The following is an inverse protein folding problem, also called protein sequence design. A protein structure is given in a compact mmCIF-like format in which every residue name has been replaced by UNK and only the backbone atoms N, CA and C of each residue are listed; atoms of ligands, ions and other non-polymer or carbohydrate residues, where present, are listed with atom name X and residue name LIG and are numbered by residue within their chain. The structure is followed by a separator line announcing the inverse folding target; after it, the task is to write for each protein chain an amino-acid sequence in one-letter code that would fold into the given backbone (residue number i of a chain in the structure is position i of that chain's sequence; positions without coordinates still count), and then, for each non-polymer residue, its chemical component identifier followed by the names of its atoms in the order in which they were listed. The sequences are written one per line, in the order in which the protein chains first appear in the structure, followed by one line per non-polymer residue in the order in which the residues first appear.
data_IF_573483658282
#
_entry.id   IF_573483658282
#
_cell.length_a   1.000
_cell.length_b   1.000
_cell.length_c   1.000
_cell.angle_alpha   90.00
_cell.angle_beta   90.00
_cell.angle_gamma   90.00
#
_symmetry.space_group_name_H-M   'P 1'
#
loop_
_entity.id
_entity.type
_entity.pdbx_description
1 polymer ?
#
# COMPACT_ATOMS: atom_id res chain seq x y z
N UNK A 1 3.68 -18.85 5.45
CA UNK A 1 4.69 -18.50 4.54
C UNK A 1 5.05 -17.57 5.77
N UNK A 2 6.77 -17.76 6.12
CA UNK A 2 7.40 -16.40 7.25
C UNK A 2 7.85 -15.49 6.53
N UNK A 3 7.83 -14.25 7.19
CA UNK A 3 8.88 -13.43 6.89
C UNK A 3 9.20 -12.96 8.40
N UNK A 4 10.69 -13.72 8.37
CA UNK A 4 12.02 -13.45 9.13
C UNK A 4 12.25 -11.96 8.68
N UNK A 5 11.81 -11.18 9.65
CA UNK A 5 12.24 -9.43 9.59
C UNK A 5 12.41 -8.97 10.91
N UNK A 6 13.57 -9.08 11.73
CA UNK A 6 14.07 -8.37 12.28
C UNK A 6 13.69 -7.60 13.43
N UNK A 7 12.96 -8.30 14.52
CA UNK A 7 12.70 -7.60 15.77
C UNK A 7 12.76 -6.16 15.66
N UNK A 8 11.95 -5.00 15.36
CA UNK A 8 12.46 -3.96 16.27
C UNK A 8 12.91 -3.02 14.60
N UNK A 9 12.88 -3.42 13.17
CA UNK A 9 13.72 -2.67 12.22
C UNK A 9 12.35 -1.87 11.75
N UNK A 10 13.50 -0.12 11.25
CA UNK A 10 12.24 0.57 10.73
C UNK A 10 11.48 0.35 9.24
N UNK A 11 10.29 0.32 8.80
CA UNK A 11 9.81 -0.14 8.01
C UNK A 11 9.77 1.03 6.80
N UNK A 12 10.12 0.41 5.65
CA UNK A 12 10.65 1.76 4.80
C UNK A 12 10.33 1.59 3.22
N UNK A 13 9.51 0.30 3.19
CA UNK A 13 8.81 -0.22 2.32
C UNK A 13 8.01 -1.07 1.85
N UNK A 14 7.17 -1.09 1.32
CA UNK A 14 5.83 -2.19 0.98
C UNK A 14 5.89 -2.78 -0.83
N UNK A 15 4.96 -4.09 -0.55
CA UNK A 15 4.74 -4.23 -1.86
C UNK A 15 3.21 -4.90 -1.93
N UNK A 16 2.51 -4.45 -2.95
CA UNK A 16 1.10 -5.23 -3.02
C UNK A 16 0.84 -5.86 -4.90
N UNK A 17 0.65 -6.89 -4.75
CA UNK A 17 0.13 -7.06 -6.04
C UNK A 17 -1.56 -6.98 -6.31
N UNK A 18 -1.92 -6.69 -7.42
CA UNK A 18 -3.38 -6.38 -8.08
C UNK A 18 -3.19 -7.99 -8.79
N UNK A 19 -4.90 -7.91 -9.05
CA UNK A 19 -5.51 -8.97 -10.19
C UNK A 19 -5.80 -7.65 -10.83
N UNK A 20 -5.42 -7.56 -12.21
CA UNK A 20 -6.26 -7.05 -13.26
C UNK A 20 -6.74 -7.79 -14.08
N UNK A 21 -7.99 -7.65 -14.15
CA UNK A 21 -9.08 -8.11 -15.27
C UNK A 21 -10.47 -7.33 -15.91
N UNK A 22 -11.33 -7.81 -16.22
CA UNK A 22 -12.67 -7.08 -17.00
C UNK A 22 -13.28 -6.58 -15.61
N UNK A 23 -13.11 -7.32 -14.35
CA UNK A 23 -13.82 -6.22 -12.91
C UNK A 23 -12.95 -5.62 -12.45
N UNK A 24 -11.54 -6.28 -12.20
CA UNK A 24 -10.75 -5.25 -11.46
C UNK A 24 -9.73 -4.52 -11.92
N UNK A 25 -9.87 -3.55 -11.62
CA UNK A 25 -8.30 -2.17 -11.96
C UNK A 25 -7.74 -1.90 -11.25
N UNK A 26 -6.12 -1.96 -11.36
CA UNK A 26 -5.15 -1.11 -10.55
C UNK A 26 -6.23 0.33 -9.84
N UNK A 27 -5.71 0.60 -8.74
CA UNK A 27 -6.63 1.06 -7.78
C UNK A 27 -5.98 2.74 -8.65
N UNK A 28 -6.80 4.23 -8.60
CA UNK A 28 -6.40 4.86 -9.54
C UNK A 28 -5.24 6.06 -7.98
N UNK A 29 -5.56 5.81 -6.82
CA UNK A 29 -4.55 6.01 -5.87
C UNK A 29 -3.78 4.81 -4.37
N UNK A 30 -2.59 5.30 -4.07
CA UNK A 30 -2.58 4.58 -3.18
C UNK A 30 -2.08 5.28 -2.07
N UNK A 31 -2.77 5.39 -0.80
CA UNK A 31 -2.17 6.18 0.97
C UNK A 31 -1.43 5.20 1.93
N UNK A 32 -0.30 5.85 1.82
CA UNK A 32 0.42 5.24 3.25
C UNK A 32 0.25 5.57 4.55
N UNK A 33 -0.46 4.97 5.54
CA UNK A 33 0.09 6.09 6.83
C UNK A 33 0.57 5.01 8.32
N UNK A 34 1.22 5.33 9.22
CA UNK A 34 1.80 4.78 9.98
C UNK A 34 1.01 4.78 11.65
N UNK A 35 1.02 4.32 12.26
CA UNK A 35 0.52 4.15 13.79
C UNK A 35 1.93 5.22 14.43
N UNK A 36 1.24 6.51 15.07
CA UNK A 36 2.74 7.28 15.50
C UNK A 36 2.56 6.92 16.97
N UNK A 37 1.62 5.89 17.18
CA UNK A 37 1.11 5.76 19.37
C UNK A 37 -0.15 6.08 19.40
N UNK A 38 -1.20 7.38 18.83
CA UNK A 38 -2.01 7.90 18.64
C UNK A 38 -3.09 8.11 17.46
N UNK A 39 -2.47 7.98 16.67
CA UNK A 39 -3.22 8.05 14.94
C UNK A 39 -2.54 7.66 14.06
N UNK A 40 -3.17 7.45 13.03
CA UNK A 40 -2.59 7.02 11.61
C UNK A 40 -1.83 8.11 10.73
N UNK A 41 -0.77 8.09 10.54
CA UNK A 41 -0.23 10.05 10.37
C UNK A 41 0.49 9.42 8.65
N UNK A 42 0.08 10.47 8.10
CA UNK A 42 0.86 9.66 6.42
C UNK A 42 2.20 10.13 6.34
N UNK A 43 2.87 8.73 5.59
CA UNK A 43 4.10 8.75 5.77
C UNK A 43 4.88 10.17 4.77
N UNK A 44 6.27 9.92 4.74
CA UNK A 44 6.94 11.17 4.22
C UNK A 44 7.48 10.45 2.97
N UNK A 45 7.68 10.93 1.99
CA UNK A 45 8.14 10.87 0.51
C UNK A 45 7.83 9.88 0.04
N UNK A 46 6.86 9.43 0.00
CA UNK A 46 5.84 7.87 -0.31
C UNK A 46 6.23 7.84 -1.70
N UNK A 47 6.81 6.80 -2.37
CA UNK A 47 6.77 6.98 -3.80
C UNK A 47 6.22 5.45 -4.69
N UNK A 48 5.31 5.85 -5.51
CA UNK A 48 4.94 4.11 -5.61
C UNK A 48 5.24 4.08 -7.19
N UNK A 49 5.67 2.82 -7.15
CA UNK A 49 6.28 2.56 -8.25
C UNK A 49 4.78 1.36 -8.83
N UNK A 50 4.61 1.28 -9.82
CA UNK A 50 3.28 0.90 -10.14
C UNK A 50 3.83 -0.08 -10.99
N UNK A 51 2.89 -1.44 -10.75
CA UNK A 51 3.42 -2.55 -11.33
C UNK A 51 2.28 -2.20 -13.35
N UNK A 52 2.85 -2.58 -14.22
CA UNK A 52 2.77 -2.55 -15.34
C UNK A 52 2.50 -4.08 -15.98
N UNK A 53 1.81 -4.93 -15.16
CA UNK A 53 1.35 -6.08 -15.84
C UNK A 53 0.70 -6.79 -14.37
N UNK A 54 -0.53 -7.43 -14.29
CA UNK A 54 -1.52 -8.10 -13.39
C UNK A 54 -0.24 -9.17 -12.84
N UNK A 55 -0.91 -9.06 -11.36
CA UNK A 55 -0.03 -10.17 -10.41
C UNK A 55 1.59 -9.28 -10.22
N UNK A 56 2.15 -8.68 -10.84
CA UNK A 56 3.31 -8.17 -10.29
C UNK A 56 2.67 -7.24 -9.29
N UNK A 57 3.63 -7.44 -8.42
CA UNK A 57 3.73 -5.95 -7.54
C UNK A 57 4.39 -4.66 -7.79
N UNK A 58 2.93 -3.68 -7.19
CA UNK A 58 3.21 -2.29 -6.84
C UNK A 58 4.24 -2.16 -5.86
N UNK A 59 5.24 -1.28 -5.73
CA UNK A 59 6.08 -1.28 -4.72
C UNK A 59 5.77 0.14 -4.22
N UNK A 60 5.61 0.47 -3.34
CA UNK A 60 5.43 1.59 -1.84
C UNK A 60 6.94 2.18 -1.60
N UNK A 61 7.49 2.95 -1.32
CA UNK A 61 8.79 3.66 -1.10
C UNK A 61 8.40 5.01 0.05
N UNK A 62 9.10 4.82 0.85
CA UNK A 62 9.04 6.24 2.57
C UNK A 62 9.91 6.25 2.77
N UNK A 63 9.98 7.40 3.02
CA UNK A 63 10.51 7.34 4.98
C UNK A 63 10.75 6.15 5.67
N UNK A 64 11.65 5.75 6.34
CA UNK A 64 11.68 4.88 7.46
C UNK A 64 11.22 4.93 8.44
N UNK A 65 10.05 4.53 9.53
CA UNK A 65 8.91 4.58 10.33
C UNK A 65 9.34 3.11 11.19
N UNK A 66 9.68 3.73 12.50
CA UNK A 66 9.61 2.81 13.23
C UNK A 66 7.83 2.40 14.21
N UNK A 67 7.16 1.31 13.53
CA UNK A 67 5.78 1.20 13.97
C UNK A 67 5.95 -0.20 14.30
N UNK A 68 4.72 -0.46 14.45
CA UNK A 68 4.42 -1.68 14.14
C UNK A 68 2.99 -2.26 13.50
N UNK A 69 2.11 -0.79 13.48
CA UNK A 69 1.02 -0.58 12.18
C UNK A 69 1.02 0.23 11.37
N UNK A 70 0.77 -0.10 10.20
CA UNK A 70 0.70 0.04 8.88
C UNK A 70 -0.49 0.00 8.08
N UNK A 71 -1.00 1.15 7.54
CA UNK A 71 -2.44 1.25 6.93
C UNK A 71 -2.21 1.53 5.61
N UNK A 72 -3.38 0.90 4.63
CA UNK A 72 -2.83 1.15 3.05
C UNK A 72 -4.21 1.68 2.81
N UNK A 73 -4.21 2.72 2.69
CA UNK A 73 -6.07 3.13 1.95
C UNK A 73 -5.75 3.18 0.40
N UNK A 74 -6.33 2.45 -0.01
CA UNK A 74 -6.50 2.33 -1.68
C UNK A 74 -7.99 3.30 -2.12
N UNK A 75 -7.53 4.07 -3.50
CA UNK A 75 -9.00 4.49 -4.35
C UNK A 75 -8.94 3.63 -4.85
N UNK A 76 -10.32 3.65 -5.78
CA UNK A 76 -11.05 2.67 -6.80
C UNK A 76 -10.42 3.78 -7.99
N UNK A 77 -10.06 3.38 -9.03
CA UNK A 77 -10.16 3.99 -10.49
C UNK A 77 -11.96 4.62 -11.08
N UNK A 78 -12.41 3.81 -10.35
CA UNK A 78 -14.27 4.37 -10.94
C UNK A 78 -14.88 4.17 -9.84
N UNK A 79 -14.68 5.04 -8.77
CA UNK A 79 -15.91 5.24 -7.53
C UNK A 79 -17.21 5.51 -7.40
N UNK A 80 -18.26 4.09 -7.29
CA UNK A 80 -19.38 4.12 -7.13
C UNK A 80 -19.82 3.51 -8.55
N UNK A 81 -18.75 2.56 -8.73
CA UNK A 81 -19.63 1.86 -10.06
C UNK A 81 -19.52 0.29 -8.91
N UNK A 82 -19.98 -1.06 -9.16
CA UNK A 82 -19.35 -2.27 -8.69
C UNK A 82 -18.40 -3.13 -8.98
N UNK A 83 -17.61 -2.03 -8.97
CA UNK A 83 -16.08 -2.77 -9.49
C UNK A 83 -15.41 -1.86 -8.66
N UNK A 84 -15.31 -1.28 -7.22
CA UNK A 84 -14.54 -0.79 -6.82
C UNK A 84 -14.78 -0.58 -5.32
N UNK A 85 -14.15 -1.57 -3.98
CA UNK A 85 -14.50 -1.85 -3.08
C UNK A 85 -14.28 -0.28 -2.44
N UNK A 86 -15.85 0.30 -1.04
CA UNK A 86 -15.43 0.93 -0.36
C UNK A 86 -14.15 1.13 0.47
#
# INVERSE_FOLDING_TARGET
MSFSGLEGAPISSMQASFVIDSLHALPAAISVSYWNGTAFAPVSNARIQWATESGKPTRVTFTPVSTGRIRLDLTSRSPGTARGFL
#
